data_IF_756796913197
#
_entry.id   IF_756796913197
#
_cell.length_a   1.000
_cell.length_b   1.000
_cell.length_c   1.000
_cell.angle_alpha   90.00
_cell.angle_beta   90.00
_cell.angle_gamma   90.00
#
_symmetry.space_group_name_H-M   'P 1'
#
loop_
_entity.id
_entity.type
_entity.pdbx_description
1 polymer ?
#
# COMPACT_ATOMS: atom_id res chain seq x y z
N UNK A 1 12.42 27.66 13.08
CA UNK A 1 13.05 26.72 12.09
C UNK A 1 11.92 25.29 12.01
N UNK A 2 11.26 25.21 11.22
CA UNK A 2 9.81 24.25 10.91
C UNK A 2 10.33 22.60 11.40
N UNK A 3 10.11 22.02 11.91
CA UNK A 3 10.61 20.64 12.17
C UNK A 3 9.29 20.00 11.47
N UNK A 4 9.79 19.68 10.25
CA UNK A 4 8.84 18.50 9.44
C UNK A 4 9.02 17.44 10.23
N UNK A 5 7.73 16.77 11.00
CA UNK A 5 7.72 15.02 11.09
C UNK A 5 7.00 14.64 9.90
N UNK A 6 7.59 13.56 9.44
CA UNK A 6 7.48 13.12 8.28
C UNK A 6 6.72 11.94 8.85
N UNK A 7 5.74 11.49 9.01
CA UNK A 7 4.57 9.90 9.12
C UNK A 7 5.31 9.51 8.20
N UNK A 8 5.78 8.11 8.41
CA UNK A 8 5.85 7.21 7.24
C UNK A 8 4.71 6.36 7.23
N UNK A 9 4.22 6.31 6.26
CA UNK A 9 3.19 5.31 5.66
C UNK A 9 3.55 4.14 5.10
N UNK A 10 3.38 3.16 6.00
CA UNK A 10 3.42 1.85 5.27
C UNK A 10 1.90 1.44 5.23
N UNK A 11 2.15 0.71 4.06
CA UNK A 11 0.99 0.17 3.42
C UNK A 11 -0.09 0.97 3.06
N UNK A 12 -0.69 1.06 1.63
CA UNK A 12 -1.96 1.20 1.02
C UNK A 12 -1.64 3.06 0.91
N UNK A 13 -2.05 2.96 -0.30
CA UNK A 13 -1.93 4.27 -1.44
C UNK A 13 -2.81 5.37 -1.02
N UNK A 14 -2.96 5.81 0.42
CA UNK A 14 -3.25 6.48 1.47
C UNK A 14 -3.16 6.61 2.98
N UNK A 15 -2.43 7.35 3.43
CA UNK A 15 -2.53 7.70 4.45
C UNK A 15 -2.31 8.98 4.76
N UNK A 16 -3.37 10.20 5.18
CA UNK A 16 -3.40 11.28 5.29
C UNK A 16 -2.16 11.39 6.67
N UNK A 17 -1.29 12.89 6.17
CA UNK A 17 -0.47 13.37 7.09
C UNK A 17 -1.33 14.18 7.75
N UNK A 18 -1.13 13.72 9.75
CA UNK A 18 -2.09 14.71 10.40
C UNK A 18 -1.44 15.96 10.34
N UNK A 19 -2.35 17.00 9.59
CA UNK A 19 -1.89 18.46 10.25
C UNK A 19 -2.06 19.03 11.31
N UNK A 20 -1.46 19.65 11.75
CA UNK A 20 -1.66 20.25 13.06
C UNK A 20 -2.14 21.42 12.94
N UNK A 21 -2.63 21.52 14.02
CA UNK A 21 -3.40 22.75 14.35
C UNK A 21 -1.84 23.90 15.20
N UNK A 22 -1.86 25.16 14.63
CA UNK A 22 -1.23 25.85 15.62
C UNK A 22 -1.68 26.59 16.53
N UNK A 23 -0.42 26.57 17.76
CA UNK A 23 -1.07 27.38 18.65
C UNK A 23 -0.56 26.55 20.39
N UNK A 24 -0.14 25.41 20.33
CA UNK A 24 0.33 24.59 21.67
C UNK A 24 1.89 24.31 21.24
N UNK A 25 2.58 24.53 22.11
CA UNK A 25 3.77 23.40 22.31
C UNK A 25 3.46 21.69 21.94
N UNK A 26 3.80 21.04 20.74
CA UNK A 26 3.40 19.87 20.54
C UNK A 26 3.31 18.87 21.96
N UNK A 27 2.78 18.45 22.53
CA UNK A 27 3.14 17.31 23.39
C UNK A 27 3.55 16.15 23.35
N UNK A 28 4.37 16.04 24.15
CA UNK A 28 5.15 14.88 23.79
C UNK A 28 4.35 13.63 23.34
N UNK A 29 5.04 12.95 22.31
CA UNK A 29 4.19 11.75 22.23
C UNK A 29 4.31 10.87 22.82
N UNK A 30 3.32 9.76 23.42
CA UNK A 30 3.13 8.89 24.26
C UNK A 30 4.47 7.40 23.72
N UNK A 31 4.84 7.39 24.64
CA UNK A 31 5.73 6.21 24.27
C UNK A 31 5.29 4.92 23.64
N UNK A 32 4.87 4.43 23.58
CA UNK A 32 3.52 3.62 22.98
C UNK A 32 2.01 4.54 22.23
N UNK A 33 1.69 4.26 21.13
CA UNK A 33 0.58 4.58 20.42
C UNK A 33 0.09 3.52 19.51
N UNK A 34 -1.19 3.74 19.70
CA UNK A 34 -2.08 2.51 18.87
C UNK A 34 -3.56 3.18 18.14
N UNK A 35 -3.39 2.83 17.12
CA UNK A 35 -4.55 3.57 16.03
C UNK A 35 -5.45 2.38 15.37
N UNK A 36 -6.72 3.08 15.41
CA UNK A 36 -7.29 2.26 14.05
C UNK A 36 -8.01 2.61 12.78
N UNK A 37 -8.13 2.28 11.82
CA UNK A 37 -8.33 3.02 10.63
C UNK A 37 -9.33 2.46 10.03
N UNK A 38 -9.97 2.67 8.95
CA UNK A 38 -11.60 2.53 8.24
C UNK A 38 -11.51 3.30 6.68
N UNK A 39 -11.73 2.68 5.99
CA UNK A 39 -11.81 3.24 4.72
C UNK A 39 -12.71 2.47 3.44
N UNK A 40 -13.45 3.32 2.93
CA UNK A 40 -14.37 2.85 1.54
C UNK A 40 -13.06 3.38 0.64
N UNK A 41 -13.09 2.40 -0.25
CA UNK A 41 -12.58 2.91 -1.64
C UNK A 41 -13.49 2.40 -3.05
N UNK A 42 -13.63 3.23 -3.92
CA UNK A 42 -14.13 3.04 -4.75
C UNK A 42 -13.58 1.66 -6.38
N UNK A 43 -12.57 1.54 -6.49
CA UNK A 43 -11.83 0.18 -6.49
C UNK A 43 -10.26 0.19 -5.97
N UNK A 44 -10.49 -0.85 -5.44
CA UNK A 44 -9.06 -1.34 -4.90
C UNK A 44 -7.71 -1.70 -5.50
N UNK A 45 -6.46 -0.67 -5.66
CA UNK A 45 -5.69 -0.71 -6.17
C UNK A 45 -4.49 -1.19 -5.70
N UNK A 46 -3.62 -2.29 -5.53
CA UNK A 46 -2.64 -2.67 -5.23
C UNK A 46 -1.47 -2.53 -6.72
N UNK A 47 -0.45 -1.83 -6.51
CA UNK A 47 0.75 -1.56 -7.66
C UNK A 47 -0.03 -0.95 -8.99
N UNK A 48 -1.16 -0.55 -8.81
CA UNK A 48 -1.87 -0.49 -9.98
C UNK A 48 -2.76 -0.97 -10.74
N UNK A 49 -2.59 -2.21 -9.82
CA UNK A 49 -3.60 -3.75 -10.60
C UNK A 49 -5.02 -3.61 -9.95
N UNK A 50 -6.57 -3.38 -10.04
CA UNK A 50 -7.36 -4.06 -9.71
C UNK A 50 -7.70 -4.68 -8.66
N UNK A 51 -7.60 -4.88 -7.45
CA UNK A 51 -8.19 -6.20 -6.60
C UNK A 51 -9.28 -6.64 -6.43
N UNK A 52 -10.46 -5.49 -6.79
CA UNK A 52 -11.60 -6.03 -6.50
C UNK A 52 -12.81 -5.91 -7.81
N UNK A 53 -11.80 -6.35 -8.94
CA UNK A 53 -12.54 -6.48 -10.15
C UNK A 53 -13.57 -5.15 -10.50
N UNK A 54 -12.56 -3.74 -10.14
CA UNK A 54 -12.92 -2.41 -10.59
C UNK A 54 -14.50 -2.37 -10.15
N UNK A 55 -14.37 -2.67 -8.55
CA UNK A 55 -15.81 -2.53 -7.40
C UNK A 55 -14.97 -1.79 -6.33
N UNK A 56 -15.95 -1.19 -5.90
CA UNK A 56 -15.66 -1.38 -3.87
C UNK A 56 -15.39 -1.51 -3.45
N UNK A 57 -14.11 -1.71 -2.22
CA UNK A 57 -13.59 -2.71 -1.11
C UNK A 57 -14.03 -1.36 0.07
N UNK A 58 -14.12 -2.62 1.07
CA UNK A 58 -14.00 -2.31 2.28
C UNK A 58 -12.25 -2.34 2.97
N UNK A 59 -11.95 -1.65 4.14
CA UNK A 59 -10.94 -1.76 4.23
C UNK A 59 -10.72 -1.06 5.57
N UNK A 60 -9.55 -2.01 6.65
CA UNK A 60 -9.45 -1.09 8.06
C UNK A 60 -8.16 -2.11 8.34
N UNK A 61 -7.52 -1.41 9.77
CA UNK A 61 -6.23 -1.71 10.07
C UNK A 61 -6.22 -1.30 11.42
N UNK A 62 -5.24 -1.57 12.31
CA UNK A 62 -5.10 -1.61 13.21
C UNK A 62 -3.13 -1.37 13.26
N UNK A 63 -2.80 -0.30 14.13
CA UNK A 63 -1.11 -0.26 14.27
C UNK A 63 -0.71 0.33 15.69
N UNK A 64 0.09 -0.14 16.23
CA UNK A 64 0.83 -0.10 17.14
C UNK A 64 2.53 0.23 16.15
N UNK A 65 3.10 1.26 17.38
CA UNK A 65 4.31 2.27 17.56
C UNK A 65 4.66 2.53 18.58
N UNK A 66 6.04 2.05 19.13
CA UNK A 66 6.71 2.23 20.23
C UNK A 66 7.48 3.37 19.34
N UNK A 67 7.07 4.79 20.36
CA UNK A 67 7.78 6.35 19.46
C UNK A 67 9.34 6.16 19.46
N UNK A 68 9.68 5.47 20.84
CA UNK A 68 11.30 5.74 21.44
C UNK A 68 12.10 5.16 20.58
N UNK A 69 11.86 3.78 20.16
CA UNK A 69 12.69 2.92 19.21
C UNK A 69 12.31 2.88 17.89
N UNK A 70 11.34 3.75 17.48
CA UNK A 70 10.80 3.98 16.31
C UNK A 70 10.08 2.00 15.81
N UNK A 71 9.98 0.98 16.53
CA UNK A 71 9.46 -0.12 16.13
C UNK A 71 7.85 0.07 15.81
N UNK A 72 7.47 -0.58 14.76
CA UNK A 72 6.18 -0.72 14.89
C UNK A 72 5.47 -2.61 14.32
N UNK A 73 4.61 -2.07 14.75
CA UNK A 73 3.11 -3.70 14.27
C UNK A 73 2.33 -3.03 13.53
N UNK A 74 1.66 -3.76 12.99
CA UNK A 74 0.24 -3.63 12.53
C UNK A 74 -0.75 -4.72 11.62
N UNK A 75 -1.81 -4.66 11.36
CA UNK A 75 -2.58 -5.35 10.60
C UNK A 75 -3.25 -4.69 9.37
N UNK A 76 -3.52 -5.33 8.80
CA UNK A 76 -4.95 -4.37 7.88
C UNK A 76 -5.37 -5.34 6.84
N UNK A 77 -6.62 -5.15 6.58
CA UNK A 77 -7.82 -6.24 5.90
C UNK A 77 -8.30 -5.09 4.89
N UNK A 78 -8.69 -5.74 3.59
CA UNK A 78 -9.18 -5.46 2.57
C UNK A 78 -10.20 -6.71 2.26
N UNK A 79 -12.04 -6.00 1.77
CA UNK A 79 -12.12 -7.11 0.66
C UNK A 79 -11.70 -7.20 -0.22
N UNK A 80 -11.63 -8.13 -1.25
CA UNK A 80 -10.97 -8.26 -2.52
C UNK A 80 -11.74 -9.43 -3.26
N UNK A 81 -11.75 -9.84 -4.60
CA UNK A 81 -12.30 -10.62 -5.75
C UNK A 81 -10.95 -11.21 -6.60
N UNK A 82 -9.78 -11.41 -6.57
CA UNK A 82 -9.27 -11.55 -8.21
C UNK A 82 -9.18 -13.17 -7.43
N UNK A 83 -8.65 -13.90 -6.02
CA UNK A 83 -8.23 -14.84 -5.73
C UNK A 83 -9.84 -16.13 -6.44
N UNK A 84 -10.93 -15.12 -6.25
CA UNK A 84 -12.28 -16.23 -6.89
C UNK A 84 -12.19 -16.03 -7.74
N UNK A 85 -11.68 -14.90 -9.02
CA UNK A 85 -11.69 -14.76 -10.11
C UNK A 85 -10.87 -15.55 -10.52
N UNK A 86 -9.31 -15.96 -10.39
CA UNK A 86 -8.25 -16.50 -10.36
C UNK A 86 -9.21 -18.12 -10.35
N UNK A 87 -10.09 -18.89 -10.27
CA UNK A 87 -10.72 -19.95 -9.88
C UNK A 87 -10.41 -20.42 -8.61
N UNK A 88 -10.07 -20.08 -7.54
CA UNK A 88 -9.57 -20.27 -5.97
C UNK A 88 -10.79 -20.22 -5.37
N UNK A 89 -10.71 -19.43 -4.16
CA UNK A 89 -11.61 -18.88 -3.22
C UNK A 89 -11.16 -17.60 -2.40
N UNK A 90 -11.55 -17.47 -0.84
CA UNK A 90 -11.36 -16.24 -0.48
C UNK A 90 -11.80 -15.20 -1.00
N UNK A 91 -12.12 -14.03 -0.30
CA UNK A 91 -12.62 -12.48 -0.63
C UNK A 91 -11.57 -11.52 0.24
N UNK A 92 -10.97 -12.41 1.57
CA UNK A 92 -10.19 -11.15 2.26
C UNK A 92 -9.13 -11.48 1.81
N UNK A 93 -7.95 -10.28 1.72
CA UNK A 93 -6.44 -10.05 1.84
C UNK A 93 -6.55 -9.51 3.57
N UNK A 94 -5.90 -10.08 4.11
CA UNK A 94 -5.03 -9.56 5.39
C UNK A 94 -3.50 -9.51 5.64
N UNK A 95 -2.86 -8.19 5.53
CA UNK A 95 -2.08 -8.37 5.96
C UNK A 95 -1.06 -8.13 7.58
N UNK A 96 -0.34 -8.75 7.77
CA UNK A 96 0.54 -8.82 8.65
C UNK A 96 2.10 -7.88 8.66
N UNK A 97 2.41 -6.63 8.84
CA UNK A 97 3.46 -6.16 8.96
C UNK A 97 4.32 -5.71 10.82
N UNK A 98 5.14 -5.76 10.18
CA UNK A 98 6.29 -4.72 11.51
C UNK A 98 7.75 -4.63 10.94
N UNK A 99 7.71 -3.59 11.20
CA UNK A 99 9.09 -3.03 11.71
C UNK A 99 10.10 -1.99 11.82
N UNK A 100 10.81 -1.39 11.92
CA UNK A 100 11.84 -0.25 12.58
C UNK A 100 11.80 0.89 11.78
N UNK A 101 11.35 2.47 11.97
CA UNK A 101 11.29 3.44 11.29
C UNK A 101 11.72 4.37 12.43
N UNK A 102 12.75 5.40 11.27
CA UNK A 102 13.56 6.54 11.91
C UNK A 102 14.18 7.25 11.16
N UNK A 103 15.38 8.28 11.57
CA UNK A 103 15.69 9.19 11.32
C UNK A 103 17.14 8.85 11.16
N UNK A 104 18.00 9.03 10.27
CA UNK A 104 19.31 8.85 9.90
C UNK A 104 20.05 10.62 10.06
N UNK A 105 19.31 11.37 9.51
CA UNK A 105 19.61 12.91 9.85
C UNK A 105 18.37 13.86 9.97
N UNK A 106 18.57 15.06 9.83
CA UNK A 106 17.37 16.21 9.81
C UNK A 106 16.49 15.86 8.55
N UNK A 107 17.19 15.38 7.74
CA UNK A 107 16.55 15.61 5.98
C UNK A 107 16.36 14.01 5.68
N UNK A 108 17.04 12.79 6.01
CA UNK A 108 16.97 11.77 5.94
C UNK A 108 16.56 10.83 6.52
N UNK A 109 15.24 9.92 6.42
CA UNK A 109 14.29 9.19 7.15
C UNK A 109 14.79 7.56 6.36
N UNK A 110 14.61 6.47 7.32
CA UNK A 110 14.39 5.11 6.44
C UNK A 110 13.54 4.59 7.74
N UNK A 111 12.86 3.31 6.98
CA UNK A 111 12.10 2.33 7.32
C UNK A 111 12.22 0.80 6.71
N UNK A 112 12.00 0.45 7.69
CA UNK A 112 13.04 -1.30 7.14
C UNK A 112 11.71 -2.02 8.19
N UNK A 113 11.22 -3.72 7.49
CA UNK A 113 10.09 -3.97 7.92
C UNK A 113 10.16 -5.45 7.30
N UNK A 114 9.14 -6.41 7.21
CA UNK A 114 8.65 -7.34 6.48
C UNK A 114 7.16 -6.74 6.88
N UNK A 115 6.66 -7.98 5.70
CA UNK A 115 5.18 -7.56 5.18
C UNK A 115 4.81 -8.86 4.90
N UNK A 116 3.55 -9.55 5.53
CA UNK A 116 3.28 -10.79 5.03
C UNK A 116 1.46 -10.75 4.32
N UNK A 117 1.24 -10.65 3.16
CA UNK A 117 -0.09 -10.94 2.50
C UNK A 117 -0.58 -12.28 2.92
N UNK A 118 -1.28 -12.48 2.99
CA UNK A 118 -2.59 -13.62 3.57
C UNK A 118 -4.07 -13.73 3.15
N UNK A 119 -3.92 -14.45 2.08
CA UNK A 119 -5.27 -14.63 1.56
C UNK A 119 -5.96 -15.80 1.79
N UNK A 120 -7.05 -15.85 3.30
CA UNK A 120 -7.43 -16.83 4.03
C UNK A 120 -8.29 -17.76 3.26
N UNK A 121 -8.01 -18.88 3.11
CA UNK A 121 -8.69 -20.19 2.10
C UNK A 121 -8.80 -19.74 0.63
N UNK A 122 -7.62 -18.86 0.21
CA UNK A 122 -7.73 -18.94 -1.05
C UNK A 122 -7.57 -20.01 -1.71
N UNK A 123 -6.86 -21.06 -1.70
CA UNK A 123 -7.16 -22.54 -2.46
C UNK A 123 -6.49 -22.50 -4.22
N UNK A 124 -5.79 -21.35 -4.54
CA UNK A 124 -5.17 -21.07 -5.58
C UNK A 124 -3.96 -22.39 -6.07
N UNK A 125 -3.29 -23.13 -5.03
CA UNK A 125 -3.15 -24.10 -5.00
C UNK A 125 -3.60 -25.03 -5.64
N UNK A 126 -4.44 -25.30 -5.40
CA UNK A 126 -5.56 -26.53 -6.02
C UNK A 126 -5.95 -26.00 -8.01
N UNK A 127 -5.71 -25.10 -8.40
CA UNK A 127 -5.86 -24.41 -9.02
C UNK A 127 -4.58 -24.56 -10.47
N UNK A 128 -4.70 -25.04 -11.44
CA UNK A 128 -3.17 -25.22 -12.43
C UNK A 128 -3.01 -23.85 -12.80
N UNK A 129 -1.59 -23.76 -12.88
CA UNK A 129 -0.69 -22.85 -13.16
C UNK A 129 -0.68 -21.59 -11.82
N UNK A 130 -0.93 -21.96 -10.75
CA UNK A 130 -1.03 -21.33 -9.94
C UNK A 130 -0.22 -22.08 -8.61
N UNK A 131 -0.11 -21.07 -7.71
CA UNK A 131 0.81 -21.67 -5.85
C UNK A 131 -0.04 -21.05 -5.30
N UNK A 132 -0.07 -21.36 -3.64
CA UNK A 132 -0.34 -20.52 -3.13
C UNK A 132 -0.40 -19.22 -2.86
N UNK A 133 -1.13 -18.33 -3.05
CA UNK A 133 -1.41 -16.85 -3.06
C UNK A 133 -0.46 -16.13 -2.21
N UNK A 134 -0.37 -16.93 -0.53
CA UNK A 134 0.22 -16.18 -0.12
C UNK A 134 1.55 -15.64 -0.06
N UNK A 135 2.00 -14.44 0.82
CA UNK A 135 3.20 -13.23 0.08
C UNK A 135 4.62 -13.04 1.64
N UNK A 136 5.53 -12.92 1.51
CA UNK A 136 5.89 -12.64 2.39
C UNK A 136 6.80 -11.63 1.49
N UNK A 137 7.37 -10.48 1.82
CA UNK A 137 8.09 -9.63 1.25
C UNK A 137 8.86 -8.95 2.66
N UNK A 138 10.37 -8.87 2.57
CA UNK A 138 11.36 -7.79 3.11
C UNK A 138 11.21 -6.04 2.33
N UNK A 139 11.30 -5.47 2.93
CA UNK A 139 11.32 -3.89 2.57
C UNK A 139 12.20 -3.07 3.01
N UNK A 140 12.69 -2.25 2.11
CA UNK A 140 13.54 -0.99 3.03
C UNK A 140 13.21 0.06 2.09
N UNK A 141 12.41 1.51 2.68
CA UNK A 141 12.69 2.71 2.65
C UNK A 141 13.90 3.62 2.88
N UNK A 142 14.17 4.61 2.29
CA UNK A 142 14.70 5.75 1.90
C UNK A 142 14.06 7.29 1.94
N UNK A 143 13.89 8.18 2.83
CA UNK A 143 12.89 9.43 2.17
C UNK A 143 13.51 10.28 2.86
N UNK A 144 13.26 11.30 1.73
CA UNK A 144 14.24 12.77 1.52
C UNK A 144 13.24 13.67 1.70
N UNK A 145 13.00 14.68 2.58
CA UNK A 145 12.00 15.98 3.15
C UNK A 145 10.61 15.01 2.29
N UNK A 146 9.71 15.44 1.22
CA UNK A 146 8.19 14.66 0.77
C UNK A 146 8.62 13.47 -0.03
N UNK A 147 9.76 12.97 -0.51
CA UNK A 147 10.29 12.49 -1.29
C UNK A 147 10.76 10.58 -1.08
N UNK A 148 10.75 9.59 -1.58
CA UNK A 148 10.70 8.67 -0.82
C UNK A 148 11.82 7.63 -2.20
N UNK A 149 12.28 6.47 -1.96
CA UNK A 149 12.36 5.40 -2.60
C UNK A 149 12.70 4.00 -1.61
N UNK A 150 11.19 3.32 -2.31
CA UNK A 150 11.12 1.88 -1.28
C UNK A 150 11.40 0.44 -2.29
N UNK A 151 12.14 -0.32 -1.96
CA UNK A 151 12.40 -1.41 -2.29
C UNK A 151 11.76 -2.31 -1.63
N UNK A 152 10.71 -3.25 -2.14
CA UNK A 152 10.40 -4.89 -1.49
C UNK A 152 10.90 -5.92 -2.42
N UNK A 153 11.52 -7.10 -1.47
CA UNK A 153 11.82 -8.24 -2.24
C UNK A 153 10.81 -9.17 -1.71
N UNK A 154 10.46 -9.99 -2.79
CA UNK A 154 9.40 -11.15 -1.80
C UNK A 154 10.65 -12.27 -1.53
N UNK A 155 10.33 -13.08 -0.32
CA UNK A 155 10.66 -14.12 0.03
C UNK A 155 10.25 -15.74 -0.02
N UNK A 156 9.06 -15.42 -0.81
CA UNK A 156 8.18 -16.29 -1.03
C UNK A 156 8.05 -16.15 -2.34
N UNK A 157 6.89 -17.45 -3.04
CA UNK A 157 6.64 -17.04 -4.49
C UNK A 157 5.57 -15.76 -4.33
N UNK A 158 5.31 -14.91 -5.35
CA UNK A 158 4.39 -13.48 -5.18
C UNK A 158 3.19 -13.71 -5.96
N UNK A 159 2.24 -13.68 -5.15
CA UNK A 159 0.98 -13.45 -5.16
C UNK A 159 0.43 -14.39 -6.47
N UNK A 160 0.85 -15.99 -5.82
CA UNK A 160 0.42 -17.20 -6.44
C UNK A 160 0.70 -17.49 -8.17
N UNK A 161 1.54 -16.99 -8.40
CA UNK A 161 2.96 -16.80 -9.47
C UNK A 161 3.75 -17.79 -9.37
N UNK A 162 4.03 -19.20 -10.47
CA UNK A 162 4.60 -20.24 -10.06
C UNK A 162 6.16 -20.10 -10.05
N UNK A 163 7.26 -20.26 -9.77
CA UNK A 163 8.87 -19.95 -9.16
C UNK A 163 8.96 -18.55 -9.30
N UNK A 164 8.07 -17.72 -8.49
CA UNK A 164 8.37 -16.72 -8.70
C UNK A 164 9.44 -15.60 -7.52
N UNK A 165 9.36 -16.47 -6.90
CA UNK A 165 10.46 -15.85 -5.37
C UNK A 165 11.51 -15.06 -5.82
N UNK A 166 11.85 -14.11 -5.48
CA UNK A 166 12.91 -13.06 -5.60
C UNK A 166 12.23 -12.11 -6.49
N UNK A 167 11.26 -12.45 -6.47
CA UNK A 167 10.66 -10.81 -7.33
C UNK A 167 10.72 -9.77 -6.30
N UNK A 168 10.60 -8.16 -7.31
CA UNK A 168 11.00 -7.27 -6.24
C UNK A 168 10.16 -6.31 -6.99
N UNK A 169 9.85 -5.37 -6.10
CA UNK A 169 9.01 -3.88 -6.43
C UNK A 169 10.10 -2.79 -5.95
N UNK A 170 10.17 -1.89 -6.97
CA UNK A 170 10.56 -0.79 -6.43
C UNK A 170 9.86 0.57 -6.69
N UNK A 171 9.86 1.22 -5.85
CA UNK A 171 8.51 2.22 -5.82
C UNK A 171 9.08 3.49 -5.20
N UNK A 172 9.37 4.79 -6.00
CA UNK A 172 9.87 6.34 -6.21
C UNK A 172 8.02 6.39 -5.83
N UNK A 173 8.20 7.87 -4.92
CA UNK A 173 7.19 8.99 -4.93
C UNK A 173 7.42 10.26 -3.70
N UNK A 174 6.39 10.74 -3.72
CA UNK A 174 6.38 12.28 -2.97
C UNK A 174 4.87 12.38 -2.65
N UNK A 175 5.12 13.02 -1.28
CA UNK A 175 3.64 13.48 -0.66
C UNK A 175 4.23 15.02 -0.23
N UNK A 176 2.99 16.14 -1.36
CA UNK A 176 4.28 17.17 -1.12
C UNK A 176 2.72 18.18 0.02
N UNK A 177 2.82 17.97 1.02
CA UNK A 177 1.86 19.12 1.79
C UNK A 177 1.83 20.50 0.59
N UNK A 178 0.41 21.01 0.42
CA UNK A 178 0.39 21.88 -0.55
C UNK A 178 -1.03 22.92 0.38
N UNK A 179 -0.80 22.89 1.63
CA UNK A 179 -1.11 23.56 2.54
C UNK A 179 -3.01 23.54 2.79
N UNK A 180 -3.28 24.00 3.78
CA UNK A 180 -4.68 23.74 4.20
C UNK A 180 -5.29 22.20 4.66
N UNK A 181 -4.44 21.38 4.78
CA UNK A 181 -4.82 19.99 4.50
C UNK A 181 -4.85 19.44 3.34
N UNK A 182 -4.35 19.49 2.06
CA UNK A 182 -4.28 19.27 0.92
C UNK A 182 -2.72 18.56 1.07
N UNK A 183 -2.47 17.14 0.54
CA UNK A 183 -1.45 16.61 0.18
C UNK A 183 -1.51 16.20 -1.25
N UNK A 184 -0.66 16.26 -2.02
CA UNK A 184 0.07 16.03 -3.52
C UNK A 184 0.40 14.83 -3.89
N UNK A 185 -0.24 13.38 -4.09
CA UNK A 185 0.76 12.37 -3.95
C UNK A 185 0.94 11.88 -5.39
N UNK A 186 2.52 11.66 -5.42
CA UNK A 186 3.21 11.17 -6.57
C UNK A 186 3.65 10.43 -6.76
N UNK A 187 3.51 9.25 -7.39
CA UNK A 187 4.00 7.55 -7.38
C UNK A 187 4.40 7.09 -8.60
N UNK A 188 5.48 6.21 -8.77
CA UNK A 188 6.02 5.62 -9.89
C UNK A 188 6.58 4.41 -9.14
N UNK A 189 6.32 2.52 -9.38
CA UNK A 189 6.88 1.81 -9.14
C UNK A 189 6.98 0.83 -10.37
N UNK A 190 8.16 -0.15 -10.10
CA UNK A 190 8.45 -1.71 -11.13
C UNK A 190 8.19 -2.59 -10.36
N UNK A 191 7.41 -3.52 -11.14
CA UNK A 191 7.01 -4.41 -10.56
C UNK A 191 7.72 -5.79 -11.22
N UNK A 192 9.03 -6.63 -10.89
CA UNK A 192 9.49 -7.33 -11.36
C UNK A 192 8.89 -8.74 -11.24
N UNK A 193 7.57 -9.94 -11.99
CA UNK A 193 7.73 -10.67 -11.45
C UNK A 193 8.72 -12.05 -11.76
N UNK A 194 9.90 -12.81 -11.29
CA UNK A 194 10.57 -13.50 -11.50
C UNK A 194 10.31 -14.72 -12.50
N UNK A 195 10.80 -14.66 -13.62
CA UNK A 195 10.37 -16.23 -14.22
C UNK A 195 8.97 -15.76 -14.83
N UNK A 196 8.43 -14.54 -14.52
CA UNK A 196 7.25 -14.30 -15.45
C UNK A 196 6.99 -13.25 -15.83
N UNK A 197 7.78 -12.61 -16.61
CA UNK A 197 8.43 -11.17 -17.44
C UNK A 197 7.28 -10.98 -17.70
N UNK A 198 6.18 -11.46 -18.64
CA UNK A 198 5.04 -10.91 -19.36
C UNK A 198 4.40 -10.29 -17.95
N UNK A 199 4.31 -10.68 -16.76
CA UNK A 199 3.73 -10.10 -15.23
C UNK A 199 4.13 -9.15 -14.89
N UNK A 200 5.55 -8.82 -15.35
CA UNK A 200 6.41 -7.48 -15.03
C UNK A 200 5.84 -6.12 -16.05
N UNK A 201 5.37 -5.10 -14.91
CA UNK A 201 4.89 -3.74 -15.46
C UNK A 201 5.48 -2.85 -14.23
N UNK A 202 5.24 -1.45 -15.03
CA UNK A 202 5.77 -0.16 -14.21
C UNK A 202 4.21 0.22 -14.12
N UNK A 203 3.90 0.99 -12.93
CA UNK A 203 2.53 1.62 -12.72
C UNK A 203 2.77 3.09 -11.92
N UNK A 204 2.10 3.50 -12.10
CA UNK A 204 2.04 4.74 -11.86
C UNK A 204 0.54 5.52 -10.87
N UNK A 205 1.13 6.65 -10.12
CA UNK A 205 -0.35 7.60 -9.62
C UNK A 205 0.00 9.09 -9.59
N UNK A 206 -0.96 9.45 -9.50
CA UNK A 206 -0.98 10.96 -9.70
C UNK A 206 -2.26 11.17 -8.48
N UNK A 207 -1.93 11.61 -7.49
CA UNK A 207 -3.64 12.43 -6.33
C UNK A 207 -3.38 13.86 -5.51
N UNK A 208 -4.49 13.93 -5.22
CA UNK A 208 -4.49 14.56 -4.15
C UNK A 208 -5.17 14.49 -3.25
N UNK A 209 -5.05 13.87 -1.46
CA UNK A 209 -5.20 13.78 -0.59
C UNK A 209 -5.49 15.46 -0.12
N UNK A 210 -6.98 15.12 0.98
CA UNK A 210 -7.67 16.30 1.49
C UNK A 210 -8.33 15.73 3.27
N UNK A 211 -7.41 16.37 4.02
CA UNK A 211 -8.17 16.34 5.39
C UNK A 211 -8.88 17.26 5.26
N UNK A 212 -10.04 16.54 6.47
CA UNK A 212 -11.42 17.59 6.67
C UNK A 212 -11.08 17.50 8.16
N UNK A 213 -10.34 16.83 8.85
CA UNK A 213 -10.38 16.70 10.52
C UNK A 213 -11.31 15.60 11.26
N UNK A 214 -12.82 15.26 10.75
CA UNK A 214 -13.53 14.37 10.82
C UNK A 214 -13.18 13.05 10.05
N UNK A 215 -12.84 12.64 8.43
CA UNK A 215 -12.16 11.81 7.32
C UNK A 215 -11.44 13.01 6.45
N UNK A 216 -10.68 11.63 6.17
CA UNK A 216 -10.10 12.49 4.69
C UNK A 216 -10.41 11.29 3.73
N UNK A 217 -10.53 12.49 2.78
CA UNK A 217 -10.83 12.25 1.11
C UNK A 217 -9.91 12.24 0.21
N UNK A 218 -9.55 11.36 -0.61
CA UNK A 218 -8.62 11.17 -1.50
C UNK A 218 -9.12 10.62 -2.62
N UNK A 219 -8.19 11.58 -4.04
CA UNK A 219 -8.71 11.14 -5.59
C UNK A 219 -7.43 11.19 -5.92
N UNK A 220 -7.38 10.01 -7.26
CA UNK A 220 -6.35 9.96 -7.38
C UNK A 220 -6.56 9.11 -8.90
N UNK A 221 -5.71 9.92 -10.19
CA UNK A 221 -5.58 8.90 -11.46
C UNK A 221 -4.58 7.79 -11.28
N UNK A 222 -4.65 6.80 -11.80
CA UNK A 222 -3.57 5.56 -11.61
C UNK A 222 -3.93 4.97 -13.10
N UNK A 223 -2.57 4.38 -13.46
CA UNK A 223 -2.48 3.46 -14.42
C UNK A 223 -1.04 2.39 -14.16
N UNK A 224 -1.34 1.64 -15.41
CA UNK A 224 -0.39 1.12 -15.77
C UNK A 224 0.22 1.05 -17.19
N UNK A 225 1.18 0.08 -17.87
CA UNK A 225 1.39 -0.63 -18.71
C UNK A 225 1.96 -2.30 -18.54
N UNK A 226 1.22 -2.69 -17.88
CA UNK A 226 0.38 -4.04 -17.43
C UNK A 226 0.01 -5.17 -18.68
N UNK A 227 0.28 -6.25 -18.88
CA UNK A 227 0.27 -6.93 -19.90
C UNK A 227 -1.44 -7.44 -20.29
N UNK A 228 -2.12 -6.56 -21.01
CA UNK A 228 -3.55 -6.97 -20.83
C UNK A 228 -4.49 -8.08 -20.61
N UNK A 229 -3.14 -9.32 -21.27
CA UNK A 229 -3.56 -10.77 -21.39
C UNK A 229 -3.52 -11.44 -20.05
N UNK A 230 -2.06 -11.17 -19.14
CA UNK A 230 -1.62 -11.41 -17.78
C UNK A 230 -2.91 -10.58 -16.52
N UNK A 231 -3.45 -9.46 -17.20
CA UNK A 231 -4.30 -9.00 -15.86
C UNK A 231 -5.58 -8.36 -16.28
N UNK A 232 -6.22 -9.38 -17.56
CA UNK A 232 -7.38 -9.44 -17.53
C UNK A 232 -7.83 -10.45 -16.22
N UNK A 233 -9.21 -9.65 -15.80
CA UNK A 233 -10.10 -10.24 -15.46
C UNK A 233 -10.30 -11.75 -15.59
N UNK A 234 -10.21 -13.10 -15.30
CA UNK A 234 -11.04 -13.94 -15.28
C UNK A 234 -12.20 -14.13 -15.48
N UNK A 235 -13.09 -13.56 -15.05
CA UNK A 235 -14.34 -13.73 -14.38
C UNK A 235 -15.51 -12.84 -15.24
N UNK A 236 -14.50 -11.65 -16.19
CA UNK A 236 -15.23 -10.98 -16.98
C UNK A 236 -14.49 -10.49 -18.13
N UNK A 237 -12.95 -10.59 -18.48
CA UNK A 237 -11.79 -10.14 -19.39
C UNK A 237 -11.74 -8.92 -19.44
N UNK A 238 -12.21 -8.11 -18.34
CA UNK A 238 -11.54 -6.81 -18.10
C UNK A 238 -10.11 -6.37 -17.76
N UNK A 239 -9.35 -5.85 -18.35
CA UNK A 239 -8.11 -5.16 -18.11
C UNK A 239 -8.41 -4.53 -16.40
N UNK A 240 -7.52 -5.72 -16.05
CA UNK A 240 -7.39 -4.97 -14.56
C UNK A 240 -6.51 -3.72 -13.64
N UNK A 241 -5.40 -3.35 -15.13
CA UNK A 241 -4.28 -2.44 -14.83
C UNK A 241 -5.11 -1.13 -15.73
N UNK A 242 -6.04 -0.88 -16.18
CA UNK A 242 -6.18 -0.11 -16.92
C UNK A 242 -6.26 1.34 -16.16
N UNK A 243 -5.93 2.54 -16.68
CA UNK A 243 -5.61 3.91 -16.18
C UNK A 243 -7.81 4.28 -15.65
N UNK A 244 -7.90 4.26 -14.38
CA UNK A 244 -9.05 4.99 -13.91
C UNK A 244 -8.89 5.94 -12.73
N UNK A 245 -9.96 6.50 -12.69
CA UNK A 245 -9.96 7.43 -11.09
C UNK A 245 -10.21 6.44 -10.24
N UNK A 246 -9.77 6.79 -9.00
CA UNK A 246 -10.29 6.40 -7.59
C UNK A 246 -10.64 7.48 -6.84
N UNK A 247 -11.65 6.69 -5.84
CA UNK A 247 -12.32 7.84 -4.54
C UNK A 247 -12.27 6.66 -3.44
N UNK A 248 -11.11 7.28 -2.14
CA UNK A 248 -11.38 6.90 -1.01
C UNK A 248 -11.80 8.01 -0.28
N UNK A 249 -12.40 7.49 1.05
CA UNK A 249 -12.86 7.90 1.94
C UNK A 249 -12.20 7.57 2.96
N UNK A 250 -11.59 7.69 4.06
CA UNK A 250 -10.83 7.13 5.42
C UNK A 250 -11.05 7.72 6.33
N UNK A 251 -10.84 6.65 7.72
CA UNK A 251 -10.46 7.71 8.95
C UNK A 251 -9.90 6.75 9.94
N UNK A 252 -8.92 7.75 10.72
CA UNK A 252 -8.47 7.01 12.13
C UNK A 252 -8.88 7.38 13.17
N UNK A 253 -8.97 6.28 14.08
CA UNK A 253 -9.33 6.60 15.45
C UNK A 253 -8.20 6.75 16.80
#
# INVERSE_FOLDING_TARGET
MKKIILAAAVVAAFTGSHAYAEDAAPAAKPDNETSFNAAVVSDYRYRGISQTRLQPALQGGFDYTNNPTGFYAGTWLSTIKWTKDAGGSGDIEWDLYAGKRGQVSEAVSYDAGVLAYVYPSNGLDNVTGFVDANTVEIYGQLGYGPAYVKYSHAVTNLFGFVDSKHSGYLDIGANIDAGEGYTVNLHAGHQEVKHNDAASYTDWKVGVTKDFGVVTGALAVIGTNAGKTAYASPANGKFLGKTALQLMVSKTF
#
